data_IF_123778291148
#
_entry.id   IF_123778291148
#
_cell.length_a   1.000
_cell.length_b   1.000
_cell.length_c   1.000
_cell.angle_alpha   90.00
_cell.angle_beta   90.00
_cell.angle_gamma   90.00
#
_symmetry.space_group_name_H-M   'P 1'
#
loop_
_entity.id
_entity.type
_entity.pdbx_description
1 polymer ?
#
# COMPACT_ATOMS: atom_id res chain seq x y z
N UNK A 1 -43.92 -11.96 -4.56
CA UNK A 1 -43.13 -10.90 -4.82
C UNK A 1 -42.48 -9.87 -3.96
N UNK A 2 -41.72 -11.00 -3.08
CA UNK A 2 -40.94 -10.46 -1.81
C UNK A 2 -39.40 -10.43 -2.12
N UNK A 3 -38.98 -10.77 -3.29
CA UNK A 3 -37.38 -11.54 -2.91
C UNK A 3 -36.43 -10.13 -3.92
N UNK A 4 -37.34 -9.47 -4.86
CA UNK A 4 -36.63 -8.53 -5.23
C UNK A 4 -36.68 -7.06 -4.70
N UNK A 5 -37.30 -7.07 -3.51
CA UNK A 5 -36.93 -5.72 -2.72
C UNK A 5 -35.86 -5.81 -1.96
N UNK A 6 -35.52 -6.93 -1.28
CA UNK A 6 -34.32 -7.32 -0.64
C UNK A 6 -33.30 -7.07 -1.42
N UNK A 7 -32.88 -7.74 -2.76
CA UNK A 7 -31.43 -7.63 -3.99
C UNK A 7 -31.26 -6.06 -4.17
N UNK A 8 -32.69 -5.02 -3.86
CA UNK A 8 -32.12 -4.16 -4.32
C UNK A 8 -31.36 -2.96 -3.69
N UNK A 9 -31.79 -2.92 -2.12
CA UNK A 9 -31.08 -3.01 -0.78
C UNK A 9 -29.87 -2.93 -0.29
N UNK A 10 -28.97 -4.36 -0.63
CA UNK A 10 -28.01 -5.18 -0.83
C UNK A 10 -27.07 -4.47 -1.54
N UNK A 11 -27.85 -4.94 -2.89
CA UNK A 11 -27.33 -4.23 -3.88
C UNK A 11 -26.46 -2.42 -4.12
N UNK A 12 -27.33 -2.13 -2.81
CA UNK A 12 -27.02 -0.30 -2.63
C UNK A 12 -26.02 0.17 -1.82
N UNK A 13 -25.87 -1.31 -0.87
CA UNK A 13 -25.27 -1.19 0.34
C UNK A 13 -23.58 -2.05 -0.06
N UNK A 14 -24.04 -2.83 -1.20
CA UNK A 14 -22.59 -3.05 -1.82
C UNK A 14 -21.89 -2.26 -2.65
N UNK A 15 -22.93 -1.73 -3.15
CA UNK A 15 -22.28 -0.60 -3.95
C UNK A 15 -21.83 0.94 -3.18
N UNK A 16 -22.21 1.09 -2.41
CA UNK A 16 -21.24 2.11 -1.52
C UNK A 16 -19.98 1.49 -0.81
N UNK A 17 -19.76 0.39 -0.27
CA UNK A 17 -18.94 -0.34 -0.08
C UNK A 17 -17.91 -0.56 -1.49
N UNK A 18 -18.46 -0.63 -2.32
CA UNK A 18 -17.28 -1.30 -3.65
C UNK A 18 -16.34 -0.73 -3.26
N UNK A 19 -16.27 0.47 -3.24
CA UNK A 19 -14.70 0.78 -3.17
C UNK A 19 -13.78 1.06 -2.50
N UNK A 20 -14.64 0.23 -1.05
CA UNK A 20 -13.57 -0.22 0.21
C UNK A 20 -13.41 -1.81 -0.13
N UNK A 21 -14.01 -2.73 -0.91
CA UNK A 21 -13.77 -3.58 -1.42
C UNK A 21 -12.66 -3.89 -2.17
N UNK A 22 -12.74 -2.89 -3.36
CA UNK A 22 -11.91 -2.54 -4.59
C UNK A 22 -10.45 -2.30 -3.93
N UNK A 23 -10.73 -1.37 -2.56
CA UNK A 23 -9.18 -0.99 -2.36
C UNK A 23 -8.76 -2.03 -1.65
N UNK A 24 -9.26 -2.90 -0.75
CA UNK A 24 -8.55 -3.88 0.13
C UNK A 24 -8.30 -5.10 -0.34
N UNK A 25 -9.02 -5.44 -1.49
CA UNK A 25 -8.64 -6.43 -3.23
C UNK A 25 -7.26 -6.08 -3.80
N UNK A 26 -6.87 -4.54 -4.13
CA UNK A 26 -6.27 -4.39 -5.01
C UNK A 26 -4.73 -4.11 -3.95
N UNK A 27 -5.28 -3.93 -2.46
CA UNK A 27 -3.90 -3.68 -1.88
C UNK A 27 -3.44 -5.38 -1.14
N UNK A 28 -4.75 -6.25 -1.25
CA UNK A 28 -4.32 -7.61 -1.52
C UNK A 28 -3.39 -8.10 -2.26
N UNK A 29 -3.79 -7.75 -3.64
CA UNK A 29 -3.12 -8.42 -4.75
C UNK A 29 -1.81 -7.69 -4.84
N UNK A 30 -1.70 -6.56 -4.43
CA UNK A 30 -0.18 -6.07 -4.54
C UNK A 30 0.77 -6.39 -3.38
N UNK A 31 0.08 -6.82 -2.35
CA UNK A 31 1.14 -7.80 -1.32
C UNK A 31 1.17 -8.90 -1.46
N UNK A 32 0.42 -10.22 -2.47
CA UNK A 32 0.61 -11.50 -2.49
C UNK A 32 1.62 -11.04 -4.13
N UNK A 33 1.57 -9.95 -5.07
CA UNK A 33 2.86 -10.04 -5.97
C UNK A 33 3.85 -9.69 -5.76
N UNK A 34 3.46 -8.56 -4.68
CA UNK A 34 5.10 -8.21 -3.89
C UNK A 34 5.98 -9.42 -3.25
N UNK A 35 5.04 -10.12 -2.56
CA UNK A 35 5.18 -11.09 -1.44
C UNK A 35 6.06 -12.91 -2.73
N UNK A 36 5.66 -12.49 -4.07
CA UNK A 36 6.09 -13.82 -4.92
C UNK A 36 6.84 -13.36 -5.74
N UNK A 37 7.03 -11.84 -5.69
CA UNK A 37 8.27 -11.70 -6.67
C UNK A 37 7.84 -11.26 -7.97
N UNK A 38 6.82 -11.15 -8.33
CA UNK A 38 6.06 -11.52 -9.61
C UNK A 38 5.92 -9.46 -10.23
N UNK A 39 6.83 -9.82 -11.32
CA UNK A 39 6.66 -8.24 -12.19
C UNK A 39 5.24 -8.28 -12.55
N UNK A 40 4.22 -9.28 -12.53
CA UNK A 40 3.01 -8.35 -13.26
C UNK A 40 1.92 -9.38 -12.18
N UNK A 41 0.79 -8.61 -11.79
CA UNK A 41 -0.22 -9.49 -11.50
C UNK A 41 -0.71 -10.82 -12.55
N UNK A 42 -0.71 -12.02 -11.91
CA UNK A 42 -0.91 -13.56 -12.43
C UNK A 42 -2.90 -13.24 -12.37
N UNK A 43 -3.72 -13.51 -13.46
CA UNK A 43 -5.08 -13.35 -13.44
C UNK A 43 -5.57 -14.24 -12.25
N UNK A 44 -4.78 -15.55 -11.88
CA UNK A 44 -5.22 -16.85 -10.60
C UNK A 44 -5.25 -15.52 -9.45
N UNK A 45 -4.24 -14.86 -9.49
CA UNK A 45 -3.74 -14.54 -7.82
C UNK A 45 -4.50 -12.92 -7.61
N UNK A 46 -5.19 -12.35 -8.77
CA UNK A 46 -5.83 -11.46 -8.62
C UNK A 46 -7.13 -11.92 -8.47
N UNK A 47 -7.71 -12.78 -8.93
CA UNK A 47 -8.75 -13.49 -8.65
C UNK A 47 -9.20 -14.39 -7.09
N UNK A 48 -8.24 -14.51 -6.75
CA UNK A 48 -8.00 -15.18 -5.56
C UNK A 48 -8.30 -14.09 -4.45
N UNK A 49 -7.43 -12.92 -4.64
CA UNK A 49 -7.60 -12.24 -3.40
C UNK A 49 -8.76 -11.12 -3.72
N UNK A 50 -9.00 -11.04 -4.76
CA UNK A 50 -10.58 -10.16 -4.81
C UNK A 50 -11.93 -11.18 -3.83
N UNK A 51 -11.65 -12.42 -4.46
CA UNK A 51 -12.85 -13.53 -3.76
C UNK A 51 -12.81 -13.62 -2.55
N UNK A 52 -11.35 -13.26 -1.84
CA UNK A 52 -11.09 -13.44 -0.53
C UNK A 52 -11.91 -12.22 0.19
N UNK A 53 -11.84 -10.54 -0.65
CA UNK A 53 -11.52 -9.20 0.11
C UNK A 53 -13.58 -8.77 0.08
N UNK A 54 -13.92 -9.76 -1.24
CA UNK A 54 -15.55 -9.16 -1.20
C UNK A 54 -16.35 -10.32 -0.10
N UNK A 55 -15.33 -11.79 0.50
CA UNK A 55 -15.93 -12.59 1.13
C UNK A 55 -15.56 -11.60 2.84
N UNK A 56 -14.78 -11.48 2.87
CA UNK A 56 -14.72 -10.79 4.00
C UNK A 56 -15.35 -9.65 4.41
N UNK A 57 -15.93 -8.89 3.21
CA UNK A 57 -16.84 -7.30 3.49
C UNK A 57 -18.05 -7.72 3.28
N UNK A 58 -18.52 -9.03 3.30
CA UNK A 58 -20.07 -9.87 2.84
C UNK A 58 -19.85 -9.90 4.52
N UNK A 59 -19.28 -11.15 4.79
CA UNK A 59 -18.84 -11.56 6.28
C UNK A 59 -19.60 -9.96 7.33
N UNK A 60 -18.36 -9.18 7.29
CA UNK A 60 -19.04 -7.55 8.26
C UNK A 60 -20.51 -6.79 7.82
N UNK A 61 -20.66 -7.21 6.58
CA UNK A 61 -22.26 -6.83 6.14
C UNK A 61 -23.53 -7.52 6.91
N UNK A 62 -23.21 -8.86 6.88
CA UNK A 62 -24.11 -9.72 7.41
C UNK A 62 -24.45 -9.57 8.63
N UNK A 63 -22.99 -9.42 9.44
CA UNK A 63 -22.75 -9.01 10.98
C UNK A 63 -23.51 -7.68 11.36
N UNK A 64 -23.44 -7.00 10.21
CA UNK A 64 -23.59 -5.66 10.32
C UNK A 64 -25.61 -5.45 10.76
N UNK A 65 -26.24 -6.12 9.49
CA UNK A 65 -27.59 -5.70 9.34
C UNK A 65 -28.61 -6.88 9.53
N UNK A 66 -27.55 -7.99 9.96
CA UNK A 66 -28.48 -9.28 10.15
C UNK A 66 -29.05 -10.32 8.96
N UNK A 67 -28.69 -9.81 7.99
CA UNK A 67 -29.41 -10.05 7.00
C UNK A 67 -28.22 -10.90 6.35
N UNK A 68 -28.85 -12.57 6.00
CA UNK A 68 -27.70 -13.17 5.48
C UNK A 68 -28.11 -13.31 3.81
N UNK A 69 -26.82 -13.42 3.25
CA UNK A 69 -26.68 -12.69 1.82
C UNK A 69 -26.46 -14.20 1.36
N UNK A 70 -27.34 -14.54 0.31
CA UNK A 70 -27.45 -15.65 -0.97
C UNK A 70 -25.78 -16.09 -1.32
N UNK A 71 -25.70 -16.64 -1.58
CA UNK A 71 -24.48 -17.81 -2.51
C UNK A 71 -24.55 -17.18 -3.72
N UNK A 72 -25.59 -17.01 -4.48
CA UNK A 72 -25.47 -16.53 -5.36
C UNK A 72 -25.19 -14.96 -5.90
N UNK A 73 -25.73 -13.83 -4.71
CA UNK A 73 -25.62 -12.67 -4.56
C UNK A 73 -23.71 -12.75 -4.49
N UNK A 74 -23.59 -13.30 -3.86
CA UNK A 74 -21.97 -13.55 -3.59
C UNK A 74 -21.38 -13.81 -5.08
N UNK A 75 -21.75 -15.07 -5.71
CA UNK A 75 -20.92 -15.11 -7.12
C UNK A 75 -21.32 -14.02 -8.09
N UNK A 76 -22.29 -13.41 -7.78
CA UNK A 76 -22.56 -12.00 -8.99
C UNK A 76 -21.42 -11.29 -8.68
N UNK A 77 -21.48 -10.57 -7.28
CA UNK A 77 -20.83 -9.59 -6.93
C UNK A 77 -19.00 -10.01 -7.53
N UNK A 78 -18.67 -11.05 -7.02
CA UNK A 78 -17.61 -11.54 -7.38
C UNK A 78 -16.89 -11.73 -8.90
N UNK A 79 -18.08 -11.96 -9.50
CA UNK A 79 -17.56 -12.03 -11.03
C UNK A 79 -17.56 -10.69 -11.37
N UNK A 80 -18.55 -9.81 -11.21
CA UNK A 80 -18.76 -8.55 -11.65
C UNK A 80 -17.14 -7.72 -11.09
N UNK A 81 -16.76 -8.07 -10.03
CA UNK A 81 -15.86 -7.69 -9.35
C UNK A 81 -14.34 -8.04 -9.65
N UNK A 82 -14.35 -9.05 -10.13
CA UNK A 82 -13.52 -9.11 -10.85
C UNK A 82 -13.08 -8.51 -12.31
N UNK A 83 -14.07 -8.72 -12.69
CA UNK A 83 -14.42 -8.05 -14.12
C UNK A 83 -13.91 -6.61 -14.13
N UNK A 84 -14.41 -6.21 -13.45
CA UNK A 84 -13.95 -4.53 -13.33
C UNK A 84 -12.44 -4.44 -12.75
N UNK A 85 -11.97 -5.27 -11.97
CA UNK A 85 -10.56 -5.66 -11.46
C UNK A 85 -9.70 -5.65 -12.71
N UNK A 86 -10.32 -6.44 -13.79
CA UNK A 86 -9.55 -7.29 -14.70
C UNK A 86 -9.34 -5.82 -16.01
N UNK A 87 -9.90 -5.19 -16.07
CA UNK A 87 -10.54 -4.44 -16.72
C UNK A 87 -9.88 -2.98 -16.13
N UNK A 88 -10.07 -2.52 -15.48
CA UNK A 88 -9.21 -1.82 -14.70
C UNK A 88 -7.51 -1.74 -14.30
N UNK A 89 -7.36 -3.24 -14.50
CA UNK A 89 -5.90 -3.54 -14.36
C UNK A 89 -5.30 -3.73 -15.41
N UNK A 90 -5.90 -4.21 -16.85
CA UNK A 90 -5.30 -4.39 -17.84
C UNK A 90 -5.39 -3.52 -19.12
N UNK A 91 -6.34 -2.36 -19.09
CA UNK A 91 -6.31 -1.94 -20.02
C UNK A 91 -6.00 -0.09 -19.95
N UNK A 92 -5.77 -0.01 -18.20
CA UNK A 92 -5.73 1.68 -18.17
C UNK A 92 -4.02 1.69 -17.97
N UNK A 93 -3.35 2.22 -18.63
CA UNK A 93 -2.28 3.81 -18.48
C UNK A 93 -3.16 4.64 -18.23
N UNK A 94 -3.94 4.97 -17.23
CA UNK A 94 -4.90 6.18 -16.81
C UNK A 94 -5.59 5.77 -15.26
N UNK A 95 -5.82 7.16 -14.92
CA UNK A 95 -6.36 7.69 -13.58
C UNK A 95 -7.60 6.71 -13.27
N UNK A 96 -7.43 5.61 -12.32
CA UNK A 96 -8.69 4.73 -11.18
C UNK A 96 -9.67 5.83 -11.13
N UNK A 97 -10.96 6.90 -11.36
CA UNK A 97 -11.58 7.36 -11.38
C UNK A 97 -11.85 7.48 -9.77
N UNK A 98 -11.01 8.89 -8.70
CA UNK A 98 -10.63 9.05 -7.62
C UNK A 98 -9.56 8.86 -7.22
N UNK A 99 -8.11 7.86 -7.90
CA UNK A 99 -6.97 7.78 -7.02
C UNK A 99 -6.53 8.39 -7.97
N UNK A 100 -5.40 9.07 -7.58
CA UNK A 100 -4.13 9.45 -8.20
C UNK A 100 -2.89 8.54 -8.23
N UNK A 101 -3.06 7.54 -8.73
CA UNK A 101 -2.06 6.28 -8.52
C UNK A 101 -1.38 6.02 -9.86
N UNK A 102 -0.59 5.95 -9.67
CA UNK A 102 0.87 6.07 -11.21
C UNK A 102 2.04 5.29 -11.04
N UNK A 103 2.07 4.15 -12.01
CA UNK A 103 3.23 3.81 -11.75
C UNK A 103 4.55 4.68 -13.09
N UNK A 104 5.48 4.98 -12.32
CA UNK A 104 6.87 5.57 -12.84
C UNK A 104 8.55 4.31 -12.95
N UNK A 105 8.66 4.55 -14.11
CA UNK A 105 10.02 3.99 -13.74
C UNK A 105 10.93 4.46 -13.36
N UNK A 106 11.60 4.11 -12.30
CA UNK A 106 12.69 4.04 -11.55
C UNK A 106 13.62 5.29 -11.83
N UNK A 107 14.37 4.91 -13.27
CA UNK A 107 15.03 5.55 -13.53
C UNK A 107 14.53 7.41 -13.81
N UNK A 108 13.21 7.11 -14.22
CA UNK A 108 12.84 8.32 -14.04
C UNK A 108 12.40 9.20 -12.64
N UNK A 109 12.15 8.70 -11.59
CA UNK A 109 12.10 9.01 -10.28
C UNK A 109 13.49 9.29 -10.04
N UNK A 110 14.49 8.40 -10.00
CA UNK A 110 15.84 8.56 -9.04
C UNK A 110 16.24 9.88 -10.20
N UNK A 111 16.07 10.53 -11.59
CA UNK A 111 16.73 11.46 -12.09
C UNK A 111 15.96 12.66 -11.57
N UNK A 112 15.01 12.93 -10.91
CA UNK A 112 14.87 14.35 -9.74
C UNK A 112 15.78 14.36 -8.83
N UNK A 113 16.51 13.54 -8.16
CA UNK A 113 17.64 13.99 -7.28
C UNK A 113 18.88 13.92 -7.87
N UNK A 114 19.41 15.19 -7.08
CA UNK A 114 20.56 15.64 -7.05
C UNK A 114 22.09 14.34 -7.55
N UNK A 115 22.75 14.86 -8.50
CA UNK A 115 23.84 14.07 -8.83
C UNK A 115 24.52 13.30 -7.86
N UNK A 116 24.81 14.09 -6.89
CA UNK A 116 25.63 13.52 -5.41
C UNK A 116 24.85 12.79 -4.51
N UNK A 117 23.50 12.51 -5.01
CA UNK A 117 22.79 12.23 -4.02
C UNK A 117 22.44 10.54 -4.17
N UNK A 118 22.40 9.46 -3.73
CA UNK A 118 22.95 8.35 -3.87
C UNK A 118 21.19 7.74 -4.36
N UNK A 119 21.41 6.94 -5.63
CA UNK A 119 20.02 6.09 -6.12
C UNK A 119 19.66 5.78 -5.08
N UNK A 120 17.89 6.30 -5.05
CA UNK A 120 17.00 6.03 -3.57
C UNK A 120 16.22 4.56 -4.05
N UNK A 121 15.86 4.78 -5.46
CA UNK A 121 15.29 3.24 -6.39
C UNK A 121 15.85 2.47 -7.08
N UNK A 122 15.88 1.00 -6.82
CA UNK A 122 16.45 0.17 -7.55
C UNK A 122 16.67 0.14 -9.15
N UNK A 123 17.12 0.55 -9.89
CA UNK A 123 16.91 0.58 -11.31
C UNK A 123 15.98 -0.57 -11.72
N UNK A 124 15.79 -0.54 -13.40
CA UNK A 124 14.94 -1.35 -13.86
C UNK A 124 13.63 -1.99 -12.87
N UNK A 125 13.30 -1.01 -12.00
CA UNK A 125 11.99 -1.64 -11.30
C UNK A 125 10.48 0.06 -11.68
N UNK A 126 9.79 -0.55 -11.37
CA UNK A 126 8.52 0.85 -11.21
C UNK A 126 8.81 1.10 -9.57
N UNK A 127 8.19 2.04 -9.61
CA UNK A 127 7.84 3.26 -8.57
C UNK A 127 6.62 3.39 -8.53
N UNK A 128 5.61 3.14 -7.97
CA UNK A 128 4.37 3.63 -7.23
C UNK A 128 4.13 5.05 -7.09
N UNK A 129 3.82 6.02 -7.19
CA UNK A 129 3.48 7.37 -7.03
C UNK A 129 1.56 7.09 -6.42
N UNK A 130 0.95 7.67 -5.59
CA UNK A 130 0.04 7.27 -4.76
C UNK A 130 -0.42 8.21 -4.08
N UNK A 131 -1.60 8.82 -4.07
CA UNK A 131 -2.22 9.11 -3.01
C UNK A 131 -2.88 8.84 -1.70
N UNK A 132 -3.01 8.49 -0.23
CA UNK A 132 -3.45 7.75 0.56
C UNK A 132 -5.28 7.82 0.87
N UNK A 133 -6.10 7.09 0.80
CA UNK A 133 -7.59 7.57 1.26
C UNK A 133 -7.96 7.28 2.61
N UNK A 134 -6.94 6.44 3.61
CA UNK A 134 -6.97 6.77 4.91
C UNK A 134 -5.89 6.82 5.43
N UNK A 135 -6.07 7.17 6.91
CA UNK A 135 -4.87 7.27 7.65
C UNK A 135 -4.43 5.97 7.67
N UNK A 136 -3.19 5.84 7.23
CA UNK A 136 -1.93 4.95 7.12
C UNK A 136 -0.70 4.50 8.26
N UNK A 137 -0.57 3.68 9.09
CA UNK A 137 0.87 3.44 10.22
C UNK A 137 1.61 3.50 9.14
N UNK A 138 3.33 3.75 9.98
CA UNK A 138 4.40 3.51 9.41
C UNK A 138 5.56 3.89 10.23
N UNK A 139 6.89 3.70 10.14
CA UNK A 139 7.50 3.97 10.76
C UNK A 139 8.67 4.69 10.50
N UNK A 140 9.64 5.57 10.83
CA UNK A 140 10.63 6.00 10.75
C UNK A 140 11.53 5.70 11.46
N UNK A 141 13.05 4.88 10.20
CA UNK A 141 14.14 5.35 11.62
C UNK A 141 15.08 6.46 11.35
N UNK A 142 15.43 6.71 12.29
CA UNK A 142 16.37 7.50 12.38
C UNK A 142 17.69 7.63 13.56
N UNK A 143 18.33 9.02 13.68
CA UNK A 143 19.37 9.31 14.49
C UNK A 143 18.71 10.77 15.17
N UNK A 144 19.34 11.35 15.78
CA UNK A 144 18.63 12.10 16.77
C UNK A 144 18.69 13.56 16.07
N UNK A 145 18.87 13.91 14.77
CA UNK A 145 18.55 14.86 14.18
C UNK A 145 17.55 15.30 12.74
N UNK A 146 17.34 13.39 12.11
CA UNK A 146 16.37 13.61 11.02
C UNK A 146 15.22 12.63 11.24
N UNK A 147 14.58 13.18 12.35
CA UNK A 147 13.19 12.13 12.82
C UNK A 147 12.00 12.45 11.45
N UNK A 148 12.12 13.76 11.33
CA UNK A 148 11.03 14.40 10.22
C UNK A 148 11.24 14.84 9.00
N UNK A 149 11.77 13.38 8.38
CA UNK A 149 12.43 13.58 6.80
C UNK A 149 11.21 12.31 5.94
N UNK A 150 11.57 12.30 4.81
CA UNK A 150 10.34 11.66 3.45
C UNK A 150 10.77 10.62 3.85
N UNK A 151 11.49 9.80 4.21
CA UNK A 151 11.78 8.17 3.96
C UNK A 151 11.38 7.04 5.16
N UNK A 152 9.99 6.85 5.28
CA UNK A 152 9.70 5.83 6.30
C UNK A 152 9.44 4.41 5.30
N UNK A 153 8.84 3.17 6.58
CA UNK A 153 8.96 2.14 6.15
C UNK A 153 7.88 1.48 6.93
N UNK A 154 7.24 0.17 6.66
CA UNK A 154 6.42 -0.71 7.40
C UNK A 154 6.67 -1.48 8.27
N UNK A 155 6.76 -0.95 9.53
CA UNK A 155 6.95 -1.83 10.87
C UNK A 155 7.31 -3.52 10.72
N UNK A 156 6.66 -4.23 9.98
CA UNK A 156 6.91 -5.42 9.34
C UNK A 156 7.95 -5.78 8.67
N UNK A 157 8.69 -4.53 7.97
CA UNK A 157 9.69 -4.51 7.34
C UNK A 157 11.08 -4.53 7.59
N UNK A 158 11.40 -3.68 9.67
CA UNK A 158 12.44 -4.09 10.43
C UNK A 158 11.91 -4.73 11.24
N UNK A 159 10.83 -5.31 11.95
CA UNK A 159 10.82 -6.41 12.57
C UNK A 159 11.32 -7.46 13.12
N UNK A 160 12.33 -7.12 14.45
CA UNK A 160 13.15 -8.13 14.57
C UNK A 160 14.83 -8.24 13.70
N UNK A 161 15.19 -6.96 13.15
CA UNK A 161 16.06 -5.89 12.70
C UNK A 161 16.47 -6.20 13.50
N UNK A 162 18.14 -6.10 13.63
CA UNK A 162 19.06 -5.20 14.20
C UNK A 162 19.48 -3.57 13.43
N UNK A 163 19.85 -2.40 14.04
CA UNK A 163 20.29 -1.75 13.08
C UNK A 163 21.14 -1.41 12.24
N UNK A 164 22.31 -2.09 12.30
CA UNK A 164 22.92 -2.49 10.65
C UNK A 164 22.27 -3.63 9.81
N UNK A 165 21.35 -4.19 10.38
CA UNK A 165 20.17 -5.11 9.58
C UNK A 165 19.45 -3.91 8.50
N UNK A 166 19.02 -3.37 9.64
CA UNK A 166 18.11 -2.32 8.96
C UNK A 166 19.05 -1.12 7.74
N UNK A 167 20.27 -0.70 8.49
CA UNK A 167 21.32 0.18 7.48
C UNK A 167 21.22 -0.73 6.35
N UNK A 168 21.89 -1.63 6.21
CA UNK A 168 21.78 -2.52 5.00
C UNK A 168 21.07 -2.39 4.15
N UNK A 169 19.70 -3.12 4.25
CA UNK A 169 18.52 -3.71 3.66
C UNK A 169 18.05 -2.15 2.99
N UNK A 170 18.29 -0.93 3.79
CA UNK A 170 17.55 0.24 2.82
C UNK A 170 18.32 1.65 3.17
N UNK A 171 19.88 0.63 2.62
CA UNK A 171 20.94 1.62 2.43
C UNK A 171 21.42 2.80 3.07
N UNK A 172 20.82 2.97 4.24
CA UNK A 172 21.15 4.00 4.90
C UNK A 172 22.41 5.01 5.18
N UNK A 173 22.49 6.12 5.08
CA UNK A 173 24.07 6.79 5.03
C UNK A 173 24.76 6.69 6.73
N UNK A 174 23.56 6.95 7.56
CA UNK A 174 23.77 6.25 9.05
C UNK A 174 23.11 5.20 9.34
N UNK A 175 24.06 4.60 10.58
CA UNK A 175 23.26 3.54 11.25
C UNK A 175 22.05 3.89 12.63
N UNK A 176 20.89 4.05 12.07
CA UNK A 176 19.52 4.16 12.62
C UNK A 176 19.52 3.73 13.90
N UNK A 177 19.30 4.62 15.04
CA UNK A 177 19.49 4.46 16.72
C UNK A 177 17.86 4.61 17.44
N UNK A 178 17.19 4.62 16.53
CA UNK A 178 15.45 5.07 17.29
C UNK A 178 14.49 4.88 15.92
N UNK A 179 13.41 4.80 15.90
CA UNK A 179 12.35 4.40 15.48
C UNK A 179 11.19 5.15 16.28
N UNK A 180 10.66 5.97 15.59
CA UNK A 180 9.30 6.44 15.75
C UNK A 180 8.25 6.10 14.64
N UNK A 181 6.96 6.36 15.88
CA UNK A 181 5.59 5.63 14.82
C UNK A 181 5.11 6.86 13.57
N UNK A 182 4.93 6.87 12.64
CA UNK A 182 4.45 7.87 11.72
C UNK A 182 3.07 7.42 11.38
N UNK A 183 1.68 8.28 11.49
CA UNK A 183 0.54 8.22 11.65
C UNK A 183 0.42 9.03 10.00
N UNK A 184 0.35 9.11 8.67
CA UNK A 184 -0.52 9.56 7.52
C UNK A 184 -1.66 9.28 7.57
N UNK A 185 -1.77 10.84 7.38
CA UNK A 185 -3.59 11.13 6.89
C UNK A 185 -3.78 10.74 5.87
N UNK A 186 -5.42 10.62 5.24
CA UNK A 186 -5.40 10.60 4.32
C UNK A 186 -5.63 11.91 3.19
N UNK A 187 -5.25 11.77 2.08
CA UNK A 187 -4.81 12.90 1.15
C UNK A 187 -3.27 13.16 1.42
N UNK A 188 -2.62 12.50 1.32
CA UNK A 188 -1.21 12.46 1.72
C UNK A 188 -0.87 11.70 0.38
N UNK A 189 0.05 12.79 -0.59
CA UNK A 189 1.00 12.32 -1.80
C UNK A 189 1.96 10.81 -1.16
N UNK A 190 2.26 10.76 -1.97
CA UNK A 190 3.73 9.52 -1.52
C UNK A 190 3.98 8.43 -2.52
N UNK A 191 5.50 8.38 -2.50
CA UNK A 191 5.88 7.27 -3.36
C UNK A 191 6.25 5.79 -2.49
N UNK A 192 6.26 4.38 -3.24
CA UNK A 192 6.40 3.61 -2.78
C UNK A 192 7.43 2.31 -3.77
N UNK A 193 8.80 2.02 -3.62
CA UNK A 193 9.63 0.99 -4.31
C UNK A 193 10.82 0.41 -3.50
N UNK A 194 10.83 -0.22 -4.59
CA UNK A 194 12.33 -1.01 -3.74
C UNK A 194 13.33 -0.20 -3.43
N UNK A 195 14.47 0.02 -2.45
CA UNK A 195 15.61 0.96 -2.08
C UNK A 195 16.33 0.40 -2.92
N UNK A 196 17.28 1.17 -3.33
CA UNK A 196 18.71 0.94 -4.33
C UNK A 196 19.58 0.57 -3.67
N UNK A 197 20.57 -0.51 -3.85
CA UNK A 197 21.99 -0.98 -3.24
C UNK A 197 22.51 0.14 -3.60
N UNK A 198 23.50 0.56 -2.48
CA UNK A 198 24.35 1.72 -2.92
C UNK A 198 25.58 1.88 -1.64
N UNK A 199 26.26 2.70 -2.00
CA UNK A 199 27.84 3.04 -0.84
C UNK A 199 27.81 2.08 0.81
N UNK A 200 26.23 2.68 1.15
CA UNK A 200 26.35 2.40 2.19
C UNK A 200 25.61 0.75 2.88
N UNK A 201 24.77 0.13 1.88
CA UNK A 201 24.08 -1.20 1.85
C UNK A 201 23.88 -1.64 0.96
N UNK A 202 23.38 -2.85 0.59
CA UNK A 202 22.82 -3.60 -0.47
C UNK A 202 21.60 -3.04 -0.98
N UNK A 203 20.74 -2.76 0.07
CA UNK A 203 19.04 -2.29 -0.25
C UNK A 203 18.47 -3.28 -0.35
N UNK A 204 17.26 -3.22 -1.32
CA UNK A 204 16.17 -4.17 -1.26
C UNK A 204 14.96 -4.16 -0.56
N UNK A 205 15.14 -3.46 0.60
CA UNK A 205 13.56 -3.05 1.56
C UNK A 205 12.86 -2.01 0.81
N UNK A 206 11.39 -2.57 0.85
CA UNK A 206 10.55 -2.02 0.83
C UNK A 206 10.10 -0.31 1.44
N UNK A 207 10.77 0.81 0.31
CA UNK A 207 10.39 2.03 1.16
C UNK A 207 9.61 2.73 0.56
N UNK A 208 9.23 4.16 1.29
CA UNK A 208 7.89 4.63 1.22
C UNK A 208 8.43 6.60 0.96
N UNK A 209 8.38 7.20 0.59
CA UNK A 209 8.24 8.72 0.56
C UNK A 209 7.12 9.66 0.45
N UNK A 210 7.70 10.51 1.65
CA UNK A 210 6.59 11.36 2.04
C UNK A 210 6.63 12.55 0.44
N UNK A 211 5.95 13.05 -0.67
CA UNK A 211 6.41 14.16 -1.46
C UNK A 211 5.68 15.61 -0.70
N UNK A 212 5.09 15.05 0.04
CA UNK A 212 5.15 16.43 1.46
C UNK A 212 5.46 16.87 2.95
N UNK A 213 5.63 17.83 3.24
CA UNK A 213 5.94 17.47 4.50
C UNK A 213 4.75 17.32 5.32
N UNK A 214 5.05 16.37 6.59
CA UNK A 214 3.34 16.60 7.48
C UNK A 214 3.40 17.36 8.27
N UNK A 215 2.30 17.96 8.26
CA UNK A 215 2.35 19.54 9.26
C UNK A 215 2.00 19.14 10.50
N UNK A 216 1.06 17.84 10.68
CA UNK A 216 0.96 17.62 12.08
C UNK A 216 1.55 17.00 12.81
N UNK A 217 1.57 17.71 14.04
CA UNK A 217 2.30 17.94 14.86
C UNK A 217 2.46 16.21 15.76
N UNK A 218 0.91 15.66 15.54
CA UNK A 218 0.89 14.08 16.05
C UNK A 218 1.18 12.81 15.28
N UNK A 219 1.13 13.42 13.95
CA UNK A 219 2.16 12.55 13.15
C UNK A 219 2.73 11.58 13.45
N UNK A 220 3.59 12.27 14.29
CA UNK A 220 5.21 12.03 14.84
C UNK A 220 5.10 11.02 16.39
N UNK A 221 4.87 9.79 16.57
CA UNK A 221 4.49 9.64 17.96
C UNK A 221 5.45 8.29 18.25
N UNK A 222 5.38 7.91 19.45
CA UNK A 222 6.55 6.94 20.28
C UNK A 222 7.66 6.49 19.90
N UNK A 223 8.62 7.62 20.20
CA UNK A 223 10.07 7.76 19.44
C UNK A 223 10.93 6.58 20.70
N UNK A 224 11.44 5.48 20.12
CA UNK A 224 11.94 5.18 21.27
C UNK A 224 13.60 4.40 20.33
N UNK A 225 14.45 3.53 21.12
CA UNK A 225 15.48 3.09 20.87
C UNK A 225 15.18 1.94 19.56
N UNK A 226 15.62 1.57 19.37
CA UNK A 226 15.45 0.36 18.28
C UNK A 226 16.20 -0.76 18.94
N UNK A 227 15.46 -1.78 19.26
CA UNK A 227 15.78 -2.90 20.23
C UNK A 227 15.05 -2.67 21.50
N UNK A 228 14.33 -1.79 22.15
CA UNK A 228 13.79 -1.60 23.37
C UNK A 228 12.61 -2.20 23.24
#
# INVERSE_FOLDING_TARGET
MLEGTKYADVTKLLAERKNQVIQKAVQEILQDVAKQGLKEVPDKVAEQAIRKVVKESLSELEKKTGKKISKEVLEDITEKSVIEVKQGVLEDKGPVAGRDIRQIASKEVNAKYPENYETPYKLNTNVTEFTTTSETDFVRVHGLNNRERSWLMKKSEIEGLTPEQIKDKFALPETPTLITEVKVPPNTRMRVGEASGNKFGHGGGTQYELLERLVEPDAWQNTRKIGD
#
